data_IF_874702390171
#
_entry.id   IF_874702390171
#
_cell.length_a   1.000
_cell.length_b   1.000
_cell.length_c   1.000
_cell.angle_alpha   90.00
_cell.angle_beta   90.00
_cell.angle_gamma   90.00
#
_symmetry.space_group_name_H-M   'P 1'
#
loop_
_entity.id
_entity.type
_entity.pdbx_description
1 polymer ?
#
# COMPACT_ATOMS: atom_id res chain seq x y z
N UNK A 1 -18.04 25.56 -24.55
CA UNK A 1 -18.58 24.30 -23.46
C UNK A 1 -17.30 24.39 -22.63
N UNK A 2 -17.31 24.58 -20.96
CA UNK A 2 -16.30 23.83 -20.25
C UNK A 2 -16.34 22.84 -20.34
N UNK A 3 -14.83 22.53 -20.50
CA UNK A 3 -14.97 20.93 -20.28
C UNK A 3 -14.12 20.85 -19.01
N UNK A 4 -15.14 19.84 -18.45
CA UNK A 4 -15.08 19.30 -16.95
C UNK A 4 -13.76 18.83 -16.76
N UNK A 5 -12.78 19.48 -16.43
CA UNK A 5 -11.01 18.51 -16.18
C UNK A 5 -11.50 17.74 -14.95
N UNK A 6 -11.65 16.32 -15.67
CA UNK A 6 -11.40 15.40 -14.42
C UNK A 6 -10.22 14.99 -13.49
N UNK A 7 -10.26 15.26 -12.23
CA UNK A 7 -8.61 15.73 -11.81
C UNK A 7 -8.41 14.48 -11.80
N UNK A 8 -7.27 13.40 -12.39
CA UNK A 8 -6.97 12.26 -12.22
C UNK A 8 -6.80 11.62 -10.64
N UNK A 9 -6.71 10.70 -10.11
CA UNK A 9 -7.16 10.54 -8.65
C UNK A 9 -6.27 9.19 -8.34
N UNK A 10 -5.50 9.20 -7.76
CA UNK A 10 -4.64 7.95 -7.24
C UNK A 10 -4.95 7.16 -5.76
N UNK A 11 -5.37 6.48 -5.37
CA UNK A 11 -5.87 6.12 -3.54
C UNK A 11 -4.98 4.67 -3.02
N UNK A 12 -4.15 4.33 -2.66
CA UNK A 12 -3.66 3.03 -1.53
C UNK A 12 -4.85 2.66 -1.04
N UNK A 13 -5.24 1.30 -0.99
CA UNK A 13 -6.32 1.05 -0.66
C UNK A 13 -6.03 0.10 0.51
N UNK A 14 -5.39 -0.51 0.40
CA UNK A 14 -5.17 -1.59 1.43
C UNK A 14 -3.52 -2.07 1.32
N UNK A 15 -3.74 -2.81 2.57
CA UNK A 15 -2.49 -3.48 2.88
C UNK A 15 -2.07 -4.53 3.46
N UNK A 16 -2.02 -5.59 3.04
CA UNK A 16 -1.57 -6.72 3.67
C UNK A 16 -0.51 -7.59 3.71
N UNK A 17 -0.34 -8.05 5.59
CA UNK A 17 1.24 -8.22 5.90
C UNK A 17 1.19 -9.61 5.82
N UNK A 18 2.16 -10.38 5.65
CA UNK A 18 2.86 -11.63 6.07
C UNK A 18 4.26 -11.23 7.26
N UNK A 19 4.64 -12.33 7.31
CA UNK A 19 6.06 -12.41 8.27
C UNK A 19 7.53 -11.01 7.20
N UNK A 20 7.50 -10.77 6.16
CA UNK A 20 8.58 -10.52 5.70
C UNK A 20 7.80 -9.74 3.67
N UNK A 21 6.95 -9.72 4.00
CA UNK A 21 5.97 -9.03 2.78
C UNK A 21 4.94 -8.18 3.01
N UNK A 22 4.72 -7.40 2.19
CA UNK A 22 3.19 -6.43 2.38
C UNK A 22 2.61 -6.41 0.70
N UNK A 23 1.25 -7.49 0.56
CA UNK A 23 0.45 -6.50 -0.55
C UNK A 23 -0.17 -5.51 -0.41
N UNK A 24 0.01 -4.56 -1.25
CA UNK A 24 -0.17 -3.42 -1.40
C UNK A 24 -1.35 -3.78 -2.88
N UNK A 25 -2.57 -2.90 -2.31
CA UNK A 25 -3.54 -2.48 -3.30
C UNK A 25 -3.82 -1.30 -3.32
N UNK A 26 -4.02 -0.53 -4.30
CA UNK A 26 -4.54 0.41 -5.29
C UNK A 26 -5.21 1.09 -6.18
N UNK A 27 -5.47 2.16 -6.55
CA UNK A 27 -7.05 2.61 -7.56
C UNK A 27 -6.04 3.80 -8.48
N UNK A 28 -6.31 3.94 -9.40
CA UNK A 28 -6.07 4.96 -9.71
C UNK A 28 -7.11 5.50 -10.85
N UNK A 29 -7.76 7.05 -11.32
CA UNK A 29 -8.36 6.97 -12.26
C UNK A 29 -7.19 8.29 -13.22
N UNK A 30 -7.57 7.71 -14.46
CA UNK A 30 -6.62 8.45 -15.48
C UNK A 30 -5.57 7.33 -16.06
N UNK A 31 -4.76 7.70 -16.99
CA UNK A 31 -3.78 6.96 -17.43
C UNK A 31 -2.21 7.45 -17.13
N UNK A 32 -1.49 6.16 -15.91
CA UNK A 32 -0.92 6.79 -15.70
C UNK A 32 0.84 6.57 -16.12
N UNK A 33 1.59 7.39 -16.59
CA UNK A 33 2.88 7.32 -16.93
C UNK A 33 3.84 6.66 -16.10
N UNK A 34 4.17 6.97 -15.03
CA UNK A 34 4.98 6.37 -13.73
C UNK A 34 4.66 6.08 -12.31
N UNK A 35 4.82 5.15 -11.93
CA UNK A 35 4.28 4.75 -10.47
C UNK A 35 4.99 4.59 -9.68
N UNK A 36 5.18 5.53 -8.29
CA UNK A 36 6.29 4.93 -7.04
C UNK A 36 5.20 4.29 -6.33
N UNK A 37 6.31 3.38 -5.40
CA UNK A 37 5.71 3.22 -4.31
C UNK A 37 6.92 3.75 -3.25
N UNK A 38 6.22 4.37 -2.33
CA UNK A 38 7.48 4.93 -1.37
C UNK A 38 6.83 4.84 0.00
N UNK A 39 7.59 3.85 0.76
CA UNK A 39 7.89 3.15 1.74
C UNK A 39 9.09 3.72 3.04
N UNK A 40 8.53 3.99 4.12
CA UNK A 40 9.51 4.35 4.89
C UNK A 40 9.03 3.40 6.05
N UNK A 41 10.17 2.86 7.00
CA UNK A 41 10.86 1.68 7.77
C UNK A 41 10.93 2.45 9.25
N UNK A 42 10.25 1.77 10.21
CA UNK A 42 10.15 3.19 11.48
C UNK A 42 11.35 2.51 12.25
N UNK A 43 12.18 1.87 11.95
CA UNK A 43 13.10 1.69 12.62
C UNK A 43 14.23 2.30 12.35
N UNK A 44 14.62 2.58 10.98
CA UNK A 44 15.96 3.60 10.58
C UNK A 44 15.31 4.96 10.42
N UNK A 45 13.73 5.30 9.99
CA UNK A 45 13.31 5.96 9.08
C UNK A 45 13.26 6.60 7.65
N UNK A 46 14.24 5.55 7.25
CA UNK A 46 14.70 5.84 5.72
C UNK A 46 13.60 5.75 4.72
N UNK A 47 13.69 6.18 3.82
CA UNK A 47 12.56 6.13 2.57
C UNK A 47 13.02 5.50 1.57
N UNK A 48 12.69 4.09 1.22
CA UNK A 48 12.97 3.86 0.15
C UNK A 48 11.43 3.75 -1.47
N UNK A 49 12.10 4.28 -2.69
CA UNK A 49 11.66 4.61 -3.81
C UNK A 49 11.74 3.06 -4.46
N UNK A 50 10.05 2.76 -4.63
CA UNK A 50 10.05 1.64 -5.75
C UNK A 50 9.35 2.00 -7.19
N UNK A 51 10.29 2.24 -7.97
CA UNK A 51 9.35 1.99 -9.13
C UNK A 51 8.17 0.77 -9.86
N UNK A 52 7.10 0.97 -9.38
CA UNK A 52 5.93 -0.07 -9.69
C UNK A 52 5.32 0.32 -11.06
N UNK A 53 4.75 -1.11 -12.17
CA UNK A 53 4.17 -1.30 -12.94
C UNK A 53 2.54 -0.27 -12.90
N UNK A 54 2.94 0.98 -13.47
CA UNK A 54 1.07 1.52 -13.93
C UNK A 54 -0.16 0.56 -14.37
N UNK A 55 0.47 -0.83 -14.97
CA UNK A 55 -0.17 -2.01 -15.64
C UNK A 55 -0.95 -2.77 -14.63
N UNK A 56 -0.72 -2.51 -13.64
CA UNK A 56 -1.22 -3.40 -12.12
C UNK A 56 -1.41 -2.25 -11.09
N UNK A 57 -2.91 -3.03 -10.57
CA UNK A 57 -3.51 -2.52 -9.40
C UNK A 57 -2.81 -2.81 -7.75
N UNK A 58 -2.16 -4.11 -7.98
CA UNK A 58 -1.14 -4.51 -6.99
C UNK A 58 0.38 -4.60 -6.77
N UNK A 59 1.06 -4.73 -5.72
CA UNK A 59 2.24 -4.84 -6.10
C UNK A 59 2.57 -4.98 -4.62
N UNK A 60 3.68 -6.66 -4.95
CA UNK A 60 3.74 -7.17 -3.53
C UNK A 60 5.69 -6.64 -3.02
N UNK A 61 5.62 -6.14 -2.03
CA UNK A 61 6.49 -5.63 -1.62
C UNK A 61 7.43 -6.71 -0.36
N UNK A 62 8.33 -7.47 -1.14
CA UNK A 62 9.06 -8.64 -0.30
C UNK A 62 10.31 -8.50 0.74
N UNK A 63 11.06 -8.94 1.36
CA UNK A 63 12.59 -9.30 2.08
C UNK A 63 11.83 -7.88 3.29
N UNK A 64 11.26 -7.78 3.57
CA UNK A 64 11.02 -7.05 4.64
C UNK A 64 11.44 -7.64 6.31
N UNK A 65 11.94 -6.58 7.22
CA UNK A 65 12.02 -7.34 8.24
C UNK A 65 11.02 -7.75 9.10
N UNK A 66 10.69 -8.45 9.48
CA UNK A 66 9.97 -8.90 10.12
C UNK A 66 9.63 -8.14 12.25
N UNK A 67 8.68 -7.88 12.16
CA UNK A 67 8.55 -6.88 13.13
C UNK A 67 8.38 -5.65 13.60
N UNK A 68 8.62 -5.61 12.40
CA UNK A 68 8.74 -3.87 12.20
C UNK A 68 7.71 -3.10 11.66
N UNK A 69 7.48 -2.07 11.65
CA UNK A 69 6.46 -1.28 11.35
C UNK A 69 6.49 -0.36 10.00
N UNK A 70 6.35 -0.49 9.04
CA UNK A 70 6.23 -0.06 7.30
C UNK A 70 5.22 1.12 6.72
N UNK A 71 5.63 2.20 6.66
CA UNK A 71 4.61 3.07 5.87
C UNK A 71 4.75 2.96 4.56
N UNK A 72 3.22 3.25 3.73
CA UNK A 72 3.62 3.26 2.37
C UNK A 72 2.87 4.47 1.67
N UNK A 73 3.12 5.35 0.80
CA UNK A 73 1.93 6.24 -0.28
C UNK A 73 2.62 6.06 -1.36
N UNK A 74 1.98 5.86 -2.56
CA UNK A 74 1.86 6.00 -3.86
C UNK A 74 2.10 7.34 -4.37
N UNK A 75 3.12 7.52 -5.53
CA UNK A 75 3.23 8.77 -6.26
C UNK A 75 3.00 8.46 -7.70
N UNK A 76 2.20 9.12 -8.26
CA UNK A 76 2.15 8.99 -9.68
C UNK A 76 2.40 9.61 -10.57
N UNK A 77 2.81 10.05 -11.71
CA UNK A 77 2.61 11.24 -12.80
C UNK A 77 1.78 10.53 -13.91
N UNK A 78 0.91 11.47 -14.31
CA UNK A 78 -0.23 10.88 -15.34
C UNK A 78 0.31 11.41 -16.54
N UNK A 79 -0.17 10.84 -17.66
CA UNK A 79 -0.24 11.68 -19.51
C UNK A 79 -0.53 12.74 -19.46
N UNK A 80 -1.77 13.14 -19.04
CA UNK A 80 -1.84 14.65 -18.88
C UNK A 80 -0.32 15.72 -18.06
N UNK A 81 0.57 15.06 -17.59
CA UNK A 81 1.32 16.17 -16.73
C UNK A 81 0.93 16.28 -15.02
N UNK A 82 0.02 15.88 -14.56
CA UNK A 82 -0.51 15.85 -13.24
C UNK A 82 0.26 14.46 -12.39
N UNK A 83 0.95 15.37 -11.10
CA UNK A 83 1.55 14.53 -10.54
C UNK A 83 0.94 14.45 -8.90
N UNK A 84 0.50 12.98 -8.25
CA UNK A 84 -0.38 12.91 -7.35
C UNK A 84 -0.49 12.14 -6.30
N UNK A 85 -0.01 12.63 -4.69
CA UNK A 85 -0.02 11.36 -4.34
C UNK A 85 -0.84 10.95 -3.39
N UNK A 86 -0.85 9.56 -3.25
CA UNK A 86 -2.40 8.86 -2.46
C UNK A 86 -1.84 9.28 -0.95
N UNK A 87 -2.79 8.74 -0.07
CA UNK A 87 -3.12 8.96 1.40
C UNK A 87 -1.86 8.04 1.82
N UNK A 88 -1.34 8.18 2.74
CA UNK A 88 -0.18 7.31 3.67
C UNK A 88 -1.06 6.31 4.61
N UNK A 89 -0.81 4.80 4.46
CA UNK A 89 -1.02 3.95 5.07
C UNK A 89 0.07 2.86 5.78
N UNK A 90 -0.46 2.71 7.14
CA UNK A 90 1.02 1.77 7.83
C UNK A 90 0.29 0.35 8.43
N UNK A 91 1.25 -0.67 8.22
CA UNK A 91 1.27 -1.50 8.43
C UNK A 91 2.26 -2.27 9.63
N UNK A 92 1.81 -3.41 10.21
CA UNK A 92 3.34 -3.87 11.33
C UNK A 92 3.71 -5.11 10.44
N UNK A 93 4.58 -5.79 9.91
CA UNK A 93 5.34 -7.03 9.64
C UNK A 93 5.07 -7.57 10.50
N UNK A 94 4.67 -9.33 10.64
CA UNK A 94 4.49 -10.19 11.72
C UNK A 94 5.74 -10.63 12.39
N UNK A 95 6.01 -10.88 13.38
CA UNK A 95 6.86 -11.80 14.05
C UNK A 95 6.97 -13.40 14.02
N UNK A 96 5.76 -14.08 13.20
CA UNK A 96 5.57 -14.95 13.35
C UNK A 96 5.12 -16.00 11.58
N UNK A 97 6.09 -16.35 11.46
CA UNK A 97 5.73 -17.52 9.91
C UNK A 97 4.33 -18.32 10.99
N UNK A 98 3.30 -17.78 10.48
CA UNK A 98 1.81 -18.36 11.10
C UNK A 98 1.30 -19.38 9.99
N UNK A 99 1.55 -20.81 9.80
CA UNK A 99 0.36 -21.58 9.26
C UNK A 99 -0.10 -21.35 8.62
N UNK A 100 -0.74 -21.51 7.60
CA UNK A 100 -1.44 -20.86 6.76
C UNK A 100 -2.84 -20.53 7.37
N UNK A 101 -3.16 -21.96 7.69
CA UNK A 101 -4.72 -21.75 8.82
C UNK A 101 -4.79 -21.06 9.78
N UNK A 102 -3.59 -20.04 10.37
CA UNK A 102 -3.66 -19.00 11.32
C UNK A 102 -3.48 -18.17 10.85
N UNK A 103 -3.43 -17.08 9.31
CA UNK A 103 -3.33 -16.08 8.82
C UNK A 103 -4.74 -15.36 8.81
N UNK A 104 -5.62 -16.03 8.40
CA UNK A 104 -7.08 -16.02 8.00
C UNK A 104 -7.96 -15.97 9.52
N UNK A 105 -7.12 -16.63 10.87
CA UNK A 105 -8.01 -16.26 11.95
C UNK A 105 -7.40 -14.43 12.83
N UNK A 106 -6.01 -14.14 12.60
CA UNK A 106 -5.37 -13.08 12.71
C UNK A 106 -5.75 -12.12 11.68
N UNK A 107 -6.23 -12.42 10.67
CA UNK A 107 -6.87 -11.03 9.87
C UNK A 107 -7.88 -10.87 10.23
N UNK A 108 -8.69 -11.67 10.67
CA UNK A 108 -9.99 -11.63 11.35
C UNK A 108 -10.11 -10.41 12.71
N UNK A 109 -9.03 -10.73 13.63
CA UNK A 109 -8.39 -9.56 14.66
C UNK A 109 -7.93 -8.60 14.75
N UNK A 110 -7.11 -8.15 13.06
CA UNK A 110 -6.26 -7.02 12.86
C UNK A 110 -7.08 -5.83 11.98
N UNK A 111 -7.74 -6.87 10.91
CA UNK A 111 -8.68 -6.00 10.16
C UNK A 111 -10.06 -5.64 10.29
N UNK A 112 -10.87 -5.88 11.54
CA UNK A 112 -12.29 -5.86 11.53
C UNK A 112 -12.50 -5.07 12.47
N UNK A 113 -12.89 -3.87 12.13
CA UNK A 113 -13.57 -2.66 12.66
C UNK A 113 -15.02 -2.87 13.92
N UNK A 114 -15.41 -3.87 13.59
CA UNK A 114 -16.71 -4.46 13.71
C UNK A 114 -17.35 -5.35 15.45
N UNK A 115 -15.53 -5.72 16.00
CA UNK A 115 -16.09 -6.47 16.97
C UNK A 115 -15.34 -6.50 18.05
N UNK A 116 -15.24 -5.13 18.57
CA UNK A 116 -15.12 -5.07 20.22
C UNK A 116 -16.25 -5.91 20.96
N UNK A 117 -16.17 -7.05 21.72
CA UNK A 117 -16.81 -7.26 22.51
C UNK A 117 -18.30 -8.30 22.72
N UNK A 118 -18.41 -9.25 22.25
CA UNK A 118 -19.23 -10.00 23.31
C UNK A 118 -18.59 -11.10 23.46
#
# INVERSE_FOLDING_TARGET
>A
MPRTEIRPQLDLLALYTTNKSVMITYRAQGFIKTLELKRSDFTDGKEKIIPISPAHTNFLDSELESNNRYTYFLRAVFSNGFITNSASLAVNSWKRSLPAGEILKQYRLDYNPVFKEW
#
